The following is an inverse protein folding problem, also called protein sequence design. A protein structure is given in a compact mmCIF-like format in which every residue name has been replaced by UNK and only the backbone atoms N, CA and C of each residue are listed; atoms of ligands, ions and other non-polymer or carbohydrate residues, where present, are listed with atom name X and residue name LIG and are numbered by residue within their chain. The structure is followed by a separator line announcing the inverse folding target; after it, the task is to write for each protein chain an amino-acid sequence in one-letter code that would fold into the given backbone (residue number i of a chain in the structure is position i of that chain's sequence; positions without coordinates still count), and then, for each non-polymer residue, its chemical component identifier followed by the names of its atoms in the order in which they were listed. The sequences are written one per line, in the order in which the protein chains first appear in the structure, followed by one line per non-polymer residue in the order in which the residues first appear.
data_IF_662429946808
#
_entry.id   IF_662429946808
#
_cell.length_a   1.000
_cell.length_b   1.000
_cell.length_c   1.000
_cell.angle_alpha   90.00
_cell.angle_beta   90.00
_cell.angle_gamma   90.00
#
_symmetry.space_group_name_H-M   'P 1'
#
loop_
_entity.id
_entity.type
_entity.pdbx_description
1 polymer ?
#
# COMPACT_ATOMS: atom_id res chain seq x y z
N UNK A 1 -12.13 10.77 14.41
CA UNK A 1 -12.11 12.05 14.75
C UNK A 1 -11.17 12.83 13.75
N UNK A 2 -9.90 12.72 14.18
CA UNK A 2 -8.64 13.34 13.49
C UNK A 2 -8.48 12.99 12.04
N UNK A 3 -8.01 11.91 12.13
CA UNK A 3 -8.18 10.96 10.50
C UNK A 3 -8.85 11.35 9.68
N UNK A 4 -10.24 11.28 9.93
CA UNK A 4 -11.90 11.96 9.07
C UNK A 4 -11.37 13.64 8.66
N UNK A 5 -10.93 14.38 9.60
CA UNK A 5 -10.82 15.75 8.81
C UNK A 5 -9.55 15.97 8.07
N UNK A 6 -8.38 15.28 8.58
CA UNK A 6 -7.03 15.41 7.48
C UNK A 6 -7.62 15.06 6.22
N UNK A 7 -8.27 13.85 6.02
CA UNK A 7 -8.27 13.26 4.78
C UNK A 7 -9.32 13.73 4.18
N UNK A 8 -10.57 14.74 4.69
CA UNK A 8 -11.84 15.57 3.70
C UNK A 8 -10.86 16.68 3.36
N UNK A 9 -9.80 17.37 4.55
CA UNK A 9 -9.53 18.34 4.16
C UNK A 9 -8.26 18.27 2.74
N UNK A 10 -7.51 17.35 3.01
CA UNK A 10 -6.61 16.70 2.17
C UNK A 10 -7.46 16.50 0.12
N UNK A 11 -8.43 15.96 0.49
CA UNK A 11 -9.09 15.36 -0.55
C UNK A 11 -10.36 16.79 -1.73
N UNK A 12 -10.60 17.43 -0.64
CA UNK A 12 -10.66 19.02 -1.05
C UNK A 12 -9.75 19.60 -1.66
N UNK A 13 -8.87 19.67 -0.78
CA UNK A 13 -7.28 20.11 -1.75
C UNK A 13 -7.01 19.85 -3.08
N UNK A 14 -7.12 18.42 -2.88
CA UNK A 14 -6.56 17.37 -4.10
C UNK A 14 -7.43 17.48 -5.25
N UNK A 15 -8.91 18.30 -4.80
CA UNK A 15 -9.57 18.25 -5.69
C UNK A 15 -10.13 19.36 -6.44
N UNK A 16 -9.29 20.70 -5.62
CA UNK A 16 -9.53 21.57 -6.39
C UNK A 16 -7.72 21.99 -7.40
N UNK A 17 -7.21 20.91 -7.15
CA UNK A 17 -5.82 20.95 -8.23
C UNK A 17 -6.68 19.56 -9.61
N UNK A 18 -7.53 19.30 -9.39
CA UNK A 18 -8.08 18.56 -10.67
C UNK A 18 -7.83 16.93 -10.36
N UNK A 19 -7.12 16.34 -9.34
CA UNK A 19 -6.67 14.77 -9.11
C UNK A 19 -8.07 14.43 -8.79
N UNK A 20 -8.27 13.21 -9.50
CA UNK A 20 -9.12 12.24 -9.71
C UNK A 20 -9.51 11.81 -8.29
N UNK A 21 -10.41 11.46 -7.63
CA UNK A 21 -10.73 10.34 -6.90
C UNK A 21 -10.11 9.19 -6.59
N UNK A 22 -9.80 8.60 -7.74
CA UNK A 22 -9.28 7.30 -7.63
C UNK A 22 -7.44 7.62 -7.20
N UNK A 23 -7.07 9.12 -7.67
CA UNK A 23 -5.36 8.91 -7.46
C UNK A 23 -5.39 9.74 -5.74
N UNK A 24 -6.51 10.12 -5.37
CA UNK A 24 -6.90 10.41 -3.82
C UNK A 24 -6.48 9.43 -3.18
N UNK A 25 -7.50 8.34 -3.60
CA UNK A 25 -7.29 7.38 -2.70
C UNK A 25 -6.00 6.43 -2.60
N UNK A 26 -5.47 6.42 -3.83
CA UNK A 26 -4.14 5.41 -3.89
C UNK A 26 -3.22 6.01 -3.16
N UNK A 27 -3.35 7.34 -2.82
CA UNK A 27 -2.09 8.11 -2.30
C UNK A 27 -2.01 8.97 -0.69
N UNK A 28 -3.30 9.80 -0.61
CA UNK A 28 -3.70 10.66 0.62
C UNK A 28 -4.19 9.87 1.72
N UNK A 29 -5.32 9.02 1.26
CA UNK A 29 -5.79 8.22 1.96
C UNK A 29 -4.67 7.04 2.50
N UNK A 30 -4.76 5.84 1.35
CA UNK A 30 -3.27 4.87 1.89
C UNK A 30 -2.25 5.50 2.65
N UNK A 31 -1.68 6.60 2.33
CA UNK A 31 -0.48 7.24 3.10
C UNK A 31 -0.98 7.72 4.42
N UNK A 32 -2.59 8.44 4.41
CA UNK A 32 -2.78 8.18 6.31
C UNK A 32 -3.18 7.14 6.98
N UNK A 33 -3.68 6.13 6.78
CA UNK A 33 -4.13 4.73 6.76
C UNK A 33 -3.02 3.78 7.52
N UNK A 34 -1.87 4.11 6.16
CA UNK A 34 -0.46 2.98 6.20
C UNK A 34 1.20 3.87 7.04
N UNK A 35 0.69 5.61 7.26
CA UNK A 35 1.58 6.07 8.22
C UNK A 35 1.93 5.54 9.76
N UNK A 36 0.74 5.22 10.33
CA UNK A 36 1.16 4.45 11.93
C UNK A 36 1.67 3.21 11.32
N UNK A 37 1.36 2.56 10.83
CA UNK A 37 2.21 0.68 10.25
C UNK A 37 3.67 1.00 9.48
N UNK A 38 3.78 2.46 9.14
CA UNK A 38 4.97 2.51 8.75
C UNK A 38 5.89 3.02 9.84
N UNK A 39 5.24 3.75 10.54
CA UNK A 39 6.19 4.27 12.12
C UNK A 39 6.57 2.98 12.62
N UNK A 40 5.55 1.95 12.80
CA UNK A 40 5.51 1.11 13.82
C UNK A 40 6.84 0.09 13.36
N UNK A 41 6.43 -0.21 11.82
CA UNK A 41 7.76 -0.59 11.12
C UNK A 41 9.14 -0.37 11.34
N UNK A 42 9.28 0.60 11.07
CA UNK A 42 10.37 1.34 11.76
C UNK A 42 11.43 1.11 12.60
N UNK A 43 10.33 1.58 13.72
CA UNK A 43 10.52 1.33 14.93
C UNK A 43 11.02 -0.15 15.37
N UNK A 44 9.99 -0.89 14.48
CA UNK A 44 10.76 -2.38 15.20
C UNK A 44 11.43 -3.17 14.65
N UNK A 45 11.95 -2.45 13.38
CA UNK A 45 13.35 -3.21 12.37
C UNK A 45 14.28 -2.12 13.35
N UNK A 46 14.68 -0.78 14.07
CA UNK A 46 15.50 -0.08 14.57
C UNK A 46 15.53 -0.86 15.82
N UNK A 47 14.95 -1.75 16.63
CA UNK A 47 14.94 -2.60 18.00
C UNK A 47 15.24 -3.86 17.53
N UNK A 48 15.57 -4.41 16.18
CA UNK A 48 15.97 -5.70 15.62
C UNK A 48 14.79 -6.69 16.40
N UNK A 49 13.42 -6.18 16.20
CA UNK A 49 12.30 -7.33 16.13
C UNK A 49 11.20 -7.26 15.01
N UNK A 50 12.47 -7.83 14.41
CA UNK A 50 12.49 -7.77 12.33
C UNK A 50 10.80 -8.94 12.41
N UNK A 51 10.76 -10.12 13.12
CA UNK A 51 9.77 -11.02 12.98
C UNK A 51 8.28 -9.88 13.29
N UNK A 52 7.96 -9.21 14.35
CA UNK A 52 6.69 -8.70 14.51
C UNK A 52 6.39 -7.51 13.64
N UNK A 53 7.59 -6.58 12.91
CA UNK A 53 6.88 -6.22 11.68
C UNK A 53 6.47 -6.43 10.53
N UNK A 54 7.28 -7.65 10.37
CA UNK A 54 6.79 -8.47 9.20
C UNK A 54 5.33 -8.86 9.65
N UNK A 55 4.73 -9.63 10.70
CA UNK A 55 3.45 -10.30 10.73
C UNK A 55 2.82 -9.47 10.96
N UNK A 56 2.62 -7.84 11.16
CA UNK A 56 1.75 -7.04 11.04
C UNK A 56 1.62 -6.26 10.10
N UNK A 57 2.73 -5.84 9.10
CA UNK A 57 2.46 -5.65 7.42
C UNK A 57 1.71 -6.89 6.92
N UNK A 58 2.01 -7.44 7.29
CA UNK A 58 1.37 -9.32 6.05
C UNK A 58 -0.06 -9.06 6.92
N UNK A 59 -0.42 -9.19 8.12
CA UNK A 59 -1.99 -9.28 8.77
C UNK A 59 -2.66 -8.44 8.28
N UNK A 60 -2.25 -7.04 8.60
CA UNK A 60 -3.05 -5.68 8.15
C UNK A 60 -3.33 -5.98 6.47
N UNK A 61 -2.55 -6.41 5.69
CA UNK A 61 -3.06 -6.33 4.13
C UNK A 61 -3.88 -7.35 3.87
N UNK A 62 -3.60 -8.49 4.51
CA UNK A 62 -4.84 -9.55 4.49
C UNK A 62 -6.02 -9.38 5.14
N UNK A 63 -6.51 -8.37 6.20
CA UNK A 63 -7.09 -8.59 7.08
C UNK A 63 -7.95 -7.08 5.76
N UNK A 64 -7.37 -6.07 5.65
CA UNK A 64 -7.56 -5.08 4.39
C UNK A 64 -8.36 -5.36 2.77
N UNK A 65 -8.00 -6.61 2.61
CA UNK A 65 -8.41 -7.27 1.34
C UNK A 65 -9.59 -8.08 1.63
N UNK A 66 -9.42 -9.46 2.92
CA UNK A 66 -10.65 -9.80 2.81
C UNK A 66 -11.74 -9.70 3.90
N UNK A 67 -10.97 -9.28 4.66
CA UNK A 67 -11.81 -8.38 5.58
C UNK A 67 -12.73 -7.19 5.41
N UNK A 68 -11.79 -5.57 4.97
CA UNK A 68 -12.35 -4.56 5.01
C UNK A 68 -13.22 -4.88 3.44
N UNK A 69 -12.95 -4.95 2.85
CA UNK A 69 -13.23 -5.16 0.90
C UNK A 69 -14.14 -6.54 0.92
N UNK A 70 -14.11 -7.35 1.30
CA UNK A 70 -14.78 -8.34 1.21
C UNK A 70 -16.28 -7.99 1.62
N UNK A 71 -15.98 -7.50 3.07
CA UNK A 71 -17.26 -7.27 4.01
C UNK A 71 -17.74 -5.75 3.26
N UNK A 72 -16.90 -4.69 2.37
CA UNK A 72 -17.49 -3.44 2.00
C UNK A 72 -18.37 -4.18 0.27
N UNK A 73 -18.08 -4.88 -0.07
CA UNK A 73 -18.50 -5.56 -1.13
C UNK A 73 -19.98 -6.20 -0.88
N UNK A 74 -19.95 -6.91 0.25
CA UNK A 74 -21.05 -7.93 0.87
C UNK A 74 -22.00 -6.66 1.25
N UNK A 75 -21.95 -5.57 1.80
CA UNK A 75 -22.92 -4.33 1.77
C UNK A 75 -23.55 -3.63 0.78
N UNK A 76 -22.45 -3.91 -0.10
CA UNK A 76 -22.71 -2.81 -1.49
C UNK A 76 -22.25 -3.27 -2.86
N UNK A 77 -22.29 -3.34 -3.88
CA UNK A 77 -21.80 -3.39 -4.95
C UNK A 77 -20.90 -2.01 -5.36
N UNK A 78 -19.22 -2.77 -5.15
CA UNK A 78 -18.51 -2.31 -5.48
C UNK A 78 -18.17 -1.96 -7.11
N UNK A 79 -18.01 -1.05 -7.73
CA UNK A 79 -17.66 -0.86 -9.25
C UNK A 79 -16.22 -0.62 -9.63
N UNK A 80 -15.95 -1.60 -9.64
CA UNK A 80 -14.08 -1.80 -10.32
C UNK A 80 -13.70 -1.01 -11.42
N UNK A 81 -13.14 -0.03 -11.51
CA UNK A 81 -12.66 0.53 -12.68
C UNK A 81 -11.87 -0.32 -13.53
N UNK A 82 -11.42 0.16 -14.76
CA UNK A 82 -10.40 -0.19 -15.60
C UNK A 82 -8.63 0.04 -14.55
N UNK A 83 -8.60 1.12 -13.72
CA UNK A 83 -7.42 1.26 -13.78
C UNK A 83 -7.14 0.94 -12.60
N UNK A 84 -8.27 0.44 -11.41
CA UNK A 84 -8.30 -0.41 -10.29
C UNK A 84 -7.75 -1.92 -10.78
N UNK A 85 -8.20 -2.37 -11.81
CA UNK A 85 -7.58 -3.84 -11.80
C UNK A 85 -6.37 -3.81 -12.34
N UNK A 86 -6.05 -2.60 -13.34
CA UNK A 86 -4.42 -2.66 -13.49
C UNK A 86 -3.78 -2.87 -12.07
N UNK A 87 -4.40 -1.77 -11.25
CA UNK A 87 -3.41 -1.83 -10.03
C UNK A 87 -3.52 -3.28 -9.08
N UNK A 88 -4.61 -3.83 -9.16
CA UNK A 88 -4.66 -5.11 -8.52
C UNK A 88 -3.59 -6.22 -9.26
N UNK A 89 -3.54 -6.30 -10.48
CA UNK A 89 -2.64 -7.12 -11.53
C UNK A 89 -0.99 -6.86 -10.99
N UNK A 90 -1.19 -5.27 -10.87
CA UNK A 90 0.57 -4.60 -10.36
C UNK A 90 0.85 -5.54 -8.63
N UNK A 91 0.01 -4.91 -8.33
CA UNK A 91 -0.23 -5.73 -6.95
C UNK A 91 0.38 -7.16 -6.70
N UNK A 92 -0.46 -8.14 -7.32
CA UNK A 92 -0.16 -9.50 -7.34
C UNK A 92 1.75 -9.59 -7.86
N UNK A 93 1.66 -8.97 -9.10
CA UNK A 93 3.00 -9.05 -9.47
C UNK A 93 4.47 -8.57 -8.21
N UNK A 94 3.89 -7.20 -7.52
CA UNK A 94 5.14 -7.30 -6.78
C UNK A 94 4.73 -8.36 -5.24
N UNK A 95 3.92 -8.85 -5.19
CA UNK A 95 3.94 -9.44 -4.21
C UNK A 95 4.88 -10.75 -4.77
N UNK A 96 4.46 -11.55 -5.92
CA UNK A 96 5.28 -12.72 -6.75
C UNK A 96 7.27 -12.09 -6.53
N UNK A 97 7.37 -11.02 -6.74
CA UNK A 97 8.57 -10.30 -6.70
C UNK A 97 9.27 -10.39 -5.69
N UNK A 98 8.88 -10.29 -4.49
CA UNK A 98 9.20 -10.09 -3.21
C UNK A 98 9.10 -11.54 -2.51
N UNK A 99 8.08 -12.37 -3.09
CA UNK A 99 8.24 -13.89 -2.73
C UNK A 99 9.56 -14.91 -3.01
N UNK A 100 9.66 -14.34 -4.67
CA UNK A 100 10.79 -14.63 -5.12
C UNK A 100 12.12 -14.01 -4.63
N UNK A 101 12.46 -12.39 -4.10
CA UNK A 101 13.53 -12.24 -3.95
C UNK A 101 14.03 -12.98 -2.55
N UNK A 102 12.86 -13.28 -1.56
CA UNK A 102 13.19 -13.95 -0.20
C UNK A 102 13.46 -15.53 -0.14
N UNK A 103 12.64 -16.26 -1.31
CA UNK A 103 12.98 -17.71 -1.14
C UNK A 103 13.99 -18.29 -1.92
N UNK A 104 15.08 -16.73 -2.69
CA UNK A 104 16.26 -17.34 -3.34
C UNK A 104 16.90 -17.06 -2.59
N UNK A 105 17.09 -16.81 -0.97
CA UNK A 105 17.92 -17.08 0.09
C UNK A 105 18.00 -18.02 0.57
N UNK A 106 18.76 -19.03 1.06
CA UNK A 106 19.10 -20.27 1.62
C UNK A 106 18.47 -19.42 3.34
N UNK A 107 19.10 -18.60 3.71
CA UNK A 107 18.37 -17.57 4.76
C UNK A 107 17.03 -16.80 5.25
N UNK A 108 16.34 -17.08 4.28
CA UNK A 108 15.20 -16.44 3.95
C UNK A 108 15.02 -14.52 4.74
N UNK A 109 16.16 -14.15 4.70
CA UNK A 109 16.12 -12.62 4.41
C UNK A 109 16.41 -11.57 3.83
N UNK A 110 15.77 -10.88 3.63
CA UNK A 110 15.33 -9.26 3.04
C UNK A 110 16.68 -7.97 3.54
N UNK A 111 17.58 -8.60 2.37
CA UNK A 111 18.74 -7.76 2.20
C UNK A 111 18.36 -6.13 1.93
N UNK A 112 19.16 -5.03 2.45
CA UNK A 112 18.78 -3.90 2.23
C UNK A 112 19.21 -3.75 0.67
N UNK A 113 19.63 -4.24 0.08
CA UNK A 113 20.19 -3.91 -1.17
C UNK A 113 18.13 -4.67 -2.11
N UNK A 114 17.76 -5.56 -1.70
CA UNK A 114 16.55 -6.24 -2.00
C UNK A 114 15.31 -5.11 -1.96
N UNK A 115 15.62 -4.58 -0.49
CA UNK A 115 14.35 -3.20 -0.40
C UNK A 115 14.56 -2.12 -0.85
N UNK A 116 16.04 -1.63 -1.64
CA UNK A 116 16.18 -0.89 -2.85
C UNK A 116 15.28 -0.97 -3.65
N UNK A 117 15.97 -2.50 -4.50
CA UNK A 117 14.94 -2.52 -5.66
C UNK A 117 12.67 -2.11 -5.28
N UNK A 118 12.63 -2.93 -3.87
CA UNK A 118 11.37 -2.82 -4.07
C UNK A 118 10.94 -1.28 -3.89
N UNK A 119 11.49 -0.65 -3.05
CA UNK A 119 11.41 0.96 -2.94
C UNK A 119 11.24 1.59 -4.39
N UNK A 120 12.00 1.01 -5.34
CA UNK A 120 12.40 1.48 -6.77
C UNK A 120 11.21 1.53 -7.53
N UNK A 121 10.86 0.33 -7.27
CA UNK A 121 9.98 -0.10 -8.20
C UNK A 121 8.94 0.15 -7.67
N UNK A 122 8.47 0.55 -6.70
CA UNK A 122 6.97 1.16 -5.91
C UNK A 122 7.42 2.60 -6.20
N UNK A 123 7.97 3.39 -6.49
CA UNK A 123 8.67 4.76 -6.66
C UNK A 123 8.00 5.12 -8.33
N UNK A 124 8.40 4.01 -9.49
CA UNK A 124 8.51 3.70 -10.38
C UNK A 124 6.77 3.89 -10.96
N UNK A 125 6.20 2.73 -10.10
CA UNK A 125 4.67 2.40 -10.48
C UNK A 125 3.90 4.19 -9.50
N UNK A 126 4.61 4.60 -8.99
CA UNK A 126 3.74 5.71 -8.28
C UNK A 126 3.65 7.29 -9.54
N UNK A 127 5.16 7.30 -10.00
CA UNK A 127 5.29 7.70 -11.01
C UNK A 127 4.37 7.67 -12.25
N UNK A 128 4.28 6.78 -12.61
CA UNK A 128 3.42 5.92 -13.73
C UNK A 128 1.90 6.23 -13.59
N UNK A 129 1.65 6.12 -12.30
CA UNK A 129 -0.13 6.79 -12.13
C UNK A 129 -0.16 7.89 -11.96
N UNK A 130 0.57 8.80 -11.92
CA UNK A 130 0.52 10.39 -11.83
C UNK A 130 0.39 10.69 -13.19
N UNK A 131 0.96 10.35 -14.60
CA UNK A 131 1.29 10.64 -15.66
C UNK A 131 0.37 10.00 -16.79
N UNK A 132 -0.74 8.87 -15.92
CA UNK A 132 -1.32 8.63 -16.59
C UNK A 132 -2.87 9.42 -16.79
N UNK A 133 -2.76 10.39 -15.92
CA UNK A 133 -4.00 11.71 -15.92
C UNK A 133 -3.45 13.08 -16.08
#
# INVERSE_FOLDING_TARGET
MSTHFLIDSATALARSFGISEWVIGVTIIAAGTSAPEFATAILAAVRGHHGISIGSLIGSDIFNIFGVLGLAGMLQNLHVSPDSMFSILFLIGMVVVVGGLIKFNKEQILSWQKGMVLVGLGLLRWLISFNVH
#
